data_IF_881715137796
#
_entry.id   IF_881715137796
#
_cell.length_a   1.000
_cell.length_b   1.000
_cell.length_c   1.000
_cell.angle_alpha   90.00
_cell.angle_beta   90.00
_cell.angle_gamma   90.00
#
_symmetry.space_group_name_H-M   'P 1'
#
loop_
_entity.id
_entity.type
_entity.pdbx_description
1 polymer ?
#
# COMPACT_ATOMS: atom_id res chain seq x y z
N UNK A 1 6.60 74.28 9.64
CA UNK A 1 6.01 72.73 9.94
C UNK A 1 6.28 71.90 10.88
N UNK A 2 4.52 71.59 11.31
CA UNK A 2 4.51 71.38 13.10
C UNK A 2 5.36 70.35 13.93
N UNK A 3 5.90 70.28 14.89
CA UNK A 3 7.19 69.02 14.92
C UNK A 3 5.95 67.94 15.82
N UNK A 4 4.96 68.15 15.69
CA UNK A 4 4.01 66.87 15.93
C UNK A 4 3.61 65.98 14.39
N UNK A 5 4.26 66.52 13.01
CA UNK A 5 3.79 65.47 12.02
C UNK A 5 5.44 64.61 12.12
N UNK A 6 6.50 64.82 12.70
CA UNK A 6 7.56 64.23 12.56
C UNK A 6 7.62 62.89 13.76
N UNK A 7 7.03 63.22 14.55
CA UNK A 7 6.94 62.11 15.54
C UNK A 7 5.57 61.02 15.18
N UNK A 8 4.47 61.42 14.44
CA UNK A 8 3.92 60.53 13.72
C UNK A 8 4.55 59.15 12.71
N UNK A 9 5.24 60.20 11.95
CA UNK A 9 6.01 59.65 10.09
C UNK A 9 6.94 58.69 11.45
N UNK A 10 8.18 58.95 12.37
CA UNK A 10 8.46 57.89 13.17
C UNK A 10 7.59 56.77 13.67
N UNK A 11 6.67 56.87 14.02
CA UNK A 11 5.99 55.69 14.52
C UNK A 11 5.52 54.81 13.40
N UNK A 12 5.41 55.53 12.42
CA UNK A 12 4.73 54.48 11.26
C UNK A 12 5.58 53.56 10.62
N UNK A 13 7.36 54.39 10.52
CA UNK A 13 8.31 53.54 10.20
C UNK A 13 8.72 52.49 11.23
N UNK A 14 8.20 52.96 12.34
CA UNK A 14 8.82 51.90 13.38
C UNK A 14 7.70 50.69 13.24
N UNK A 15 6.83 50.70 13.24
CA UNK A 15 5.66 49.89 12.88
C UNK A 15 5.81 48.85 11.72
N UNK A 16 6.02 50.02 10.55
CA UNK A 16 6.76 49.10 8.92
C UNK A 16 7.44 48.28 9.27
N UNK A 17 8.89 48.98 9.47
CA UNK A 17 10.17 47.62 10.07
C UNK A 17 9.74 46.56 11.09
N UNK A 18 9.23 46.73 11.79
CA UNK A 18 8.53 45.54 12.68
C UNK A 18 7.46 44.66 11.92
N UNK A 19 6.63 45.46 11.40
CA UNK A 19 6.07 44.21 10.81
C UNK A 19 7.02 43.43 9.36
N UNK A 20 7.85 43.78 8.51
CA UNK A 20 8.92 43.26 8.41
C UNK A 20 9.55 42.23 8.90
N UNK A 21 10.60 42.92 9.67
CA UNK A 21 11.31 41.29 10.86
C UNK A 21 10.33 41.03 11.13
N UNK A 22 9.07 40.71 11.46
CA UNK A 22 8.42 39.52 12.06
C UNK A 22 7.81 39.10 10.90
N UNK A 23 7.56 38.96 9.71
CA UNK A 23 7.71 38.10 8.30
C UNK A 23 9.03 37.03 8.28
N UNK A 24 10.34 38.21 8.22
CA UNK A 24 11.08 37.84 7.61
C UNK A 24 11.73 36.59 8.57
N UNK A 25 11.44 36.25 9.84
CA UNK A 25 11.83 35.09 11.04
C UNK A 25 10.51 34.57 10.91
N UNK A 26 9.56 34.61 10.29
CA UNK A 26 8.26 33.54 11.06
C UNK A 26 8.44 32.62 9.05
N UNK A 27 8.86 32.84 8.21
CA UNK A 27 8.89 32.92 7.30
C UNK A 27 10.30 32.07 6.61
N UNK A 28 11.37 32.33 7.45
CA UNK A 28 13.02 31.49 6.83
C UNK A 28 13.17 30.27 7.05
N UNK A 29 11.77 29.21 7.96
CA UNK A 29 12.10 28.02 8.20
C UNK A 29 11.41 27.37 7.42
N UNK A 30 11.12 27.51 6.43
CA UNK A 30 10.70 26.52 5.12
C UNK A 30 11.16 26.90 3.99
N UNK A 31 12.04 25.87 3.23
CA UNK A 31 12.80 25.41 1.69
C UNK A 31 14.17 25.80 2.35
N UNK A 32 15.20 25.50 2.14
CA UNK A 32 16.69 25.32 1.58
C UNK A 32 17.14 26.06 0.47
N UNK A 33 17.80 26.23 -0.25
CA UNK A 33 18.48 26.71 -0.81
C UNK A 33 18.69 25.93 -2.23
N UNK A 34 17.62 25.30 -2.47
CA UNK A 34 17.48 24.62 -3.63
C UNK A 34 18.78 24.84 -4.88
N UNK A 35 19.57 24.61 -4.94
CA UNK A 35 20.78 24.16 -5.75
C UNK A 35 19.73 24.86 -7.58
N UNK A 36 20.39 25.21 -8.49
CA UNK A 36 19.83 25.61 -9.60
C UNK A 36 19.82 24.39 -10.66
N UNK A 37 21.00 23.50 -9.62
CA UNK A 37 21.09 21.58 -10.86
C UNK A 37 19.76 21.21 -10.11
N UNK A 38 18.92 21.57 -9.27
CA UNK A 38 17.49 20.50 -9.01
C UNK A 38 16.40 20.41 -9.79
N UNK A 39 16.53 21.69 -10.91
CA UNK A 39 15.88 22.12 -12.03
C UNK A 39 15.57 20.82 -13.51
N UNK A 40 16.28 19.38 -12.74
CA UNK A 40 16.10 18.82 -13.86
C UNK A 40 15.85 17.32 -13.51
N UNK A 41 15.18 17.44 -12.24
CA UNK A 41 13.90 16.33 -11.91
C UNK A 41 12.66 16.76 -12.55
N UNK A 42 12.52 15.46 -13.19
CA UNK A 42 10.74 15.39 -13.80
C UNK A 42 9.76 15.11 -12.78
N UNK A 43 8.56 15.88 -13.22
CA UNK A 43 7.57 15.80 -12.06
C UNK A 43 7.21 14.53 -11.79
N UNK A 44 7.64 13.54 -12.82
CA UNK A 44 7.41 11.97 -12.80
C UNK A 44 8.38 11.47 -13.29
N UNK A 45 9.15 10.42 -12.72
CA UNK A 45 10.25 9.34 -13.31
C UNK A 45 9.08 8.58 -14.10
N UNK A 46 8.12 7.76 -13.66
CA UNK A 46 6.94 6.66 -14.51
C UNK A 46 5.43 6.67 -14.41
N UNK A 47 4.67 6.94 -15.13
CA UNK A 47 3.22 6.79 -15.52
C UNK A 47 2.90 5.95 -16.32
N UNK A 48 1.88 5.17 -15.30
CA UNK A 48 1.19 3.91 -15.85
C UNK A 48 -0.55 4.84 -15.91
N UNK A 49 -0.78 4.84 -17.44
CA UNK A 49 -1.51 5.04 -18.09
C UNK A 49 -3.45 4.12 -18.22
N UNK A 50 -4.28 4.30 -17.66
CA UNK A 50 -5.64 3.64 -17.91
C UNK A 50 -5.54 2.37 -17.47
N UNK A 51 -5.09 2.26 -16.21
CA UNK A 51 -4.98 0.72 -15.46
C UNK A 51 -6.48 1.17 -14.46
N UNK A 52 -6.89 -0.33 -14.50
CA UNK A 52 -8.43 -0.91 -13.55
C UNK A 52 -7.24 -0.86 -12.03
N UNK A 53 -7.95 0.03 -11.07
CA UNK A 53 -7.00 -0.13 -10.02
C UNK A 53 -8.30 -0.60 -8.74
N UNK A 54 -7.37 -1.84 -7.95
CA UNK A 54 -7.77 -1.79 -6.81
C UNK A 54 -6.53 -1.49 -5.74
N UNK A 55 -7.49 -0.23 -4.86
CA UNK A 55 -6.31 1.01 -4.27
C UNK A 55 -5.50 0.26 -2.74
N UNK A 56 -6.48 -0.84 -2.52
CA UNK A 56 -5.70 -1.70 -1.18
C UNK A 56 -6.26 -0.70 -0.21
N UNK A 57 -7.41 -0.36 -0.18
CA UNK A 57 -8.35 0.50 0.98
C UNK A 57 -9.24 -0.58 1.42
N UNK A 58 -10.15 -1.09 0.62
CA UNK A 58 -11.13 -1.63 0.78
C UNK A 58 -12.61 -1.44 0.61
N UNK A 59 -12.77 -0.04 0.93
CA UNK A 59 -13.31 0.95 0.88
C UNK A 59 -13.94 1.18 -0.97
N UNK A 60 -13.13 1.49 -1.52
CA UNK A 60 -13.74 1.83 -2.86
C UNK A 60 -13.60 1.08 -3.97
N UNK A 61 -14.79 0.89 -4.49
CA UNK A 61 -14.94 0.42 -5.70
C UNK A 61 -13.80 0.08 -6.81
N UNK A 62 -13.37 -0.99 -7.52
CA UNK A 62 -12.28 -0.87 -8.42
C UNK A 62 -12.92 0.32 -9.66
N UNK A 63 -11.79 1.30 -9.98
CA UNK A 63 -11.92 2.24 -10.61
C UNK A 63 -10.98 2.51 -11.68
N UNK A 64 -10.88 3.34 -12.79
CA UNK A 64 -10.15 3.66 -14.00
C UNK A 64 -9.33 4.93 -13.69
N UNK A 65 -7.55 4.48 -13.77
CA UNK A 65 -7.04 5.83 -13.73
C UNK A 65 -5.51 5.59 -13.90
N UNK A 66 -4.60 6.82 -13.78
CA UNK A 66 -3.48 6.22 -13.82
C UNK A 66 -2.60 6.41 -13.09
N UNK A 67 -1.38 6.19 -12.71
CA UNK A 67 -0.79 6.05 -11.60
C UNK A 67 1.00 6.74 -11.87
N UNK A 68 1.14 7.91 -11.00
CA UNK A 68 2.18 8.54 -11.28
C UNK A 68 3.33 8.41 -10.47
N UNK A 69 4.85 7.98 -10.48
CA UNK A 69 5.79 7.53 -9.72
C UNK A 69 6.26 8.54 -9.63
N UNK A 70 7.31 9.09 -8.89
CA UNK A 70 8.63 9.99 -8.31
C UNK A 70 9.78 9.07 -7.21
N UNK A 71 10.69 9.11 -7.82
CA UNK A 71 11.49 8.50 -6.72
C UNK A 71 11.25 7.18 -5.65
N UNK A 72 10.33 6.14 -6.46
CA UNK A 72 10.13 4.88 -6.23
C UNK A 72 8.47 5.07 -5.09
N UNK A 73 7.74 6.73 -5.33
CA UNK A 73 6.50 6.37 -4.48
C UNK A 73 5.60 7.25 -5.54
N UNK A 74 4.40 6.41 -5.06
CA UNK A 74 3.15 7.32 -5.96
C UNK A 74 3.14 8.65 -5.54
N UNK A 75 2.99 9.48 -6.34
CA UNK A 75 3.23 11.00 -6.10
C UNK A 75 1.48 11.65 -6.80
N UNK A 76 0.81 10.74 -7.70
CA UNK A 76 -0.57 11.26 -8.15
C UNK A 76 -1.21 9.68 -8.28
N UNK A 77 -2.37 10.00 -8.05
CA UNK A 77 -3.44 8.87 -8.54
C UNK A 77 -4.85 9.30 -9.35
N UNK A 78 -5.48 8.76 -10.11
CA UNK A 78 -6.04 9.21 -10.96
C UNK A 78 -5.68 10.13 -12.26
N UNK A 79 -6.11 10.94 -12.81
CA UNK A 79 -5.99 11.96 -13.97
C UNK A 79 -4.75 12.15 -14.11
N UNK A 80 -3.46 11.75 -14.88
CA UNK A 80 -2.79 12.71 -14.86
C UNK A 80 -2.36 13.46 -16.20
N UNK A 81 -2.26 14.89 -16.93
CA UNK A 81 -2.47 15.48 -17.91
C UNK A 81 -0.91 14.81 -18.41
N UNK A 82 -1.14 15.04 -19.85
CA UNK A 82 -0.54 14.98 -20.97
C UNK A 82 0.87 15.80 -20.90
N UNK A 83 1.11 17.35 -20.98
CA UNK A 83 1.55 18.29 -20.42
C UNK A 83 1.92 17.92 -19.21
N UNK A 84 1.77 17.56 -18.18
CA UNK A 84 2.86 17.23 -16.84
C UNK A 84 3.64 16.43 -17.36
N UNK A 85 3.39 14.98 -18.07
CA UNK A 85 4.71 13.69 -17.89
C UNK A 85 5.66 14.02 -19.55
N UNK A 86 5.03 14.97 -20.73
CA UNK A 86 5.52 15.20 -21.78
C UNK A 86 6.61 16.41 -21.93
N UNK A 87 6.42 17.19 -20.92
CA UNK A 87 7.28 18.36 -20.61
C UNK A 87 8.64 17.85 -20.37
N UNK A 88 9.08 16.67 -19.46
CA UNK A 88 9.86 16.53 -18.60
C UNK A 88 10.79 15.15 -19.11
N UNK A 89 10.14 13.62 -20.04
CA UNK A 89 10.64 12.84 -20.73
C UNK A 89 10.21 11.47 -19.23
N UNK A 90 9.16 11.68 -18.55
CA UNK A 90 9.15 10.74 -17.72
C UNK A 90 8.32 9.40 -18.97
N UNK A 91 8.91 8.03 -18.61
CA UNK A 91 8.32 6.71 -19.10
C UNK A 91 7.11 6.38 -18.85
N UNK A 92 6.44 6.49 -19.75
CA UNK A 92 5.00 6.04 -19.87
C UNK A 92 4.54 4.80 -20.68
N UNK A 93 3.40 4.39 -19.74
CA UNK A 93 3.32 2.98 -19.83
C UNK A 93 1.44 2.68 -19.92
N UNK A 94 1.32 2.50 -21.02
CA UNK A 94 -0.02 2.11 -21.34
C UNK A 94 -0.31 0.75 -20.71
N UNK A 95 -0.92 0.69 -19.84
CA UNK A 95 -1.40 -0.23 -18.96
C UNK A 95 -3.37 -0.60 -19.01
N UNK A 96 -3.93 -0.05 -19.96
CA UNK A 96 -4.77 -0.48 -20.45
C UNK A 96 -4.94 -2.32 -20.83
N UNK A 97 -6.44 -2.69 -20.32
CA UNK A 97 -6.94 -3.98 -19.72
C UNK A 97 -5.82 -4.62 -18.79
N UNK A 98 -5.18 -3.72 -18.43
CA UNK A 98 -4.37 -4.43 -17.09
C UNK A 98 -5.32 -4.24 -15.64
N UNK A 99 -5.07 -4.94 -14.85
CA UNK A 99 -5.53 -4.61 -13.15
C UNK A 99 -4.49 -4.37 -12.75
N UNK A 100 -4.33 -3.23 -11.57
CA UNK A 100 -3.30 -3.45 -10.99
C UNK A 100 -3.99 -3.15 -9.29
N UNK A 101 -3.59 -3.45 -8.33
CA UNK A 101 -3.62 -3.92 -7.17
C UNK A 101 -2.17 -3.67 -6.41
N UNK A 102 -1.89 -3.04 -4.97
CA UNK A 102 -0.28 -3.05 -4.30
C UNK A 102 -0.13 -4.69 -4.00
N UNK A 103 1.49 -4.70 -4.12
CA UNK A 103 2.06 -5.88 -3.95
C UNK A 103 1.56 -6.53 -2.50
N UNK A 104 1.24 -7.74 -2.71
CA UNK A 104 0.95 -8.24 -1.36
C UNK A 104 1.75 -8.08 -0.72
N UNK A 105 1.84 -7.51 1.05
CA UNK A 105 2.11 -7.30 2.07
C UNK A 105 3.42 -8.91 2.52
N UNK A 106 4.30 -8.56 2.51
CA UNK A 106 5.16 -9.76 3.18
C UNK A 106 4.83 -9.71 4.83
N UNK A 107 4.69 -10.74 5.62
CA UNK A 107 4.29 -10.58 6.75
C UNK A 107 6.17 -10.70 7.47
N UNK A 108 6.32 -9.87 8.26
CA UNK A 108 7.89 -9.66 8.72
C UNK A 108 7.67 -9.82 10.04
N UNK A 109 8.75 -10.01 11.10
CA UNK A 109 8.71 -9.73 12.61
C UNK A 109 8.50 -8.42 12.73
N UNK A 110 7.76 -7.80 13.40
CA UNK A 110 7.71 -6.36 13.94
C UNK A 110 7.25 -6.53 15.34
N UNK A 111 7.15 -5.36 15.99
CA UNK A 111 6.94 -5.06 17.46
C UNK A 111 5.51 -5.39 17.63
N UNK A 112 4.49 -5.65 16.92
CA UNK A 112 3.25 -5.90 16.50
C UNK A 112 3.00 -6.99 16.37
N UNK A 113 3.51 -7.98 15.86
CA UNK A 113 3.21 -9.21 15.79
C UNK A 113 4.06 -10.45 16.73
N UNK A 114 3.55 -10.72 17.01
CA UNK A 114 3.52 -12.14 18.29
C UNK A 114 3.85 -13.17 17.36
N UNK A 115 5.11 -13.90 17.80
CA UNK A 115 5.35 -15.42 17.43
C UNK A 115 5.33 -16.02 18.27
N UNK A 116 4.73 -17.14 17.35
CA UNK A 116 4.53 -18.66 19.18
C UNK A 116 4.74 -19.94 18.06
N UNK A 117 4.63 -20.68 18.79
CA UNK A 117 4.90 -22.43 18.23
C UNK A 117 3.57 -22.94 17.66
N UNK A 118 3.37 -23.37 16.31
CA UNK A 118 2.17 -23.74 15.57
C UNK A 118 1.48 -24.95 16.43
N UNK A 119 2.23 -25.32 17.16
CA UNK A 119 1.71 -27.06 18.14
C UNK A 119 1.03 -26.65 19.19
N UNK A 120 1.09 -25.47 19.69
CA UNK A 120 0.38 -24.87 21.01
C UNK A 120 -0.38 -23.65 20.96
N UNK A 121 -0.43 -23.10 19.45
CA UNK A 121 -0.73 -22.37 19.43
C UNK A 121 -2.14 -22.30 18.55
N UNK A 122 -2.88 -23.27 18.31
CA UNK A 122 -4.57 -24.06 17.92
C UNK A 122 -4.68 -24.93 18.75
N UNK A 123 -5.96 -25.20 19.03
CA UNK A 123 -6.70 -24.51 19.13
C UNK A 123 -7.22 -23.22 20.00
N UNK A 124 -5.79 -22.74 20.68
CA UNK A 124 -5.88 -21.60 21.99
C UNK A 124 -5.80 -20.13 21.24
N UNK A 125 -5.90 -19.74 20.20
CA UNK A 125 -5.67 -18.62 18.97
C UNK A 125 -7.11 -18.97 17.90
N UNK A 126 -7.95 -18.69 17.26
CA UNK A 126 -8.21 -18.72 16.06
C UNK A 126 -7.30 -18.92 14.90
N UNK A 127 -8.14 -19.87 14.14
CA UNK A 127 -7.45 -20.72 12.77
C UNK A 127 -6.89 -19.59 11.87
N UNK A 128 -7.43 -18.27 11.97
CA UNK A 128 -7.56 -17.19 10.85
C UNK A 128 -6.59 -15.81 11.60
N UNK A 129 -6.43 -16.20 12.55
CA UNK A 129 -5.28 -15.54 13.40
C UNK A 129 -3.25 -16.27 13.47
N UNK A 130 -3.41 -17.54 12.73
CA UNK A 130 -2.34 -18.34 13.09
C UNK A 130 -1.70 -18.52 11.18
N UNK A 131 -0.79 -16.96 11.28
CA UNK A 131 -0.17 -16.77 10.14
C UNK A 131 1.16 -17.46 9.90
N UNK A 132 1.65 -18.47 8.47
CA UNK A 132 2.94 -19.03 8.56
C UNK A 132 3.47 -17.65 7.87
N UNK A 133 5.30 -18.16 8.25
CA UNK A 133 5.76 -16.48 7.89
C UNK A 133 6.95 -17.44 7.07
N UNK A 134 7.35 -18.48 6.95
CA UNK A 134 8.28 -19.16 6.20
C UNK A 134 7.40 -20.51 4.92
N UNK A 135 8.19 -21.47 4.43
CA UNK A 135 7.85 -22.71 3.98
C UNK A 135 6.73 -22.11 2.88
N UNK A 136 5.97 -23.46 2.28
CA UNK A 136 5.28 -23.58 1.06
C UNK A 136 3.93 -22.40 1.05
N UNK A 137 3.79 -22.38 2.65
CA UNK A 137 2.31 -21.87 2.93
C UNK A 137 2.44 -20.35 3.88
N UNK A 138 3.69 -19.44 3.66
CA UNK A 138 4.38 -18.18 3.49
C UNK A 138 3.10 -17.17 3.42
N UNK A 139 2.63 -16.44 4.29
CA UNK A 139 1.27 -15.18 4.27
C UNK A 139 0.12 -15.88 4.57
N UNK A 140 -0.06 -16.71 4.10
CA UNK A 140 -1.14 -17.49 5.04
C UNK A 140 -1.48 -17.51 6.05
N UNK A 141 -2.43 -17.96 6.50
CA UNK A 141 -3.38 -18.44 7.75
C UNK A 141 -3.93 -20.00 7.83
N UNK A 142 -3.89 -20.44 9.04
CA UNK A 142 -3.58 -22.07 8.74
C UNK A 142 -5.37 -21.92 8.62
N UNK A 143 -6.35 -21.00 8.77
CA UNK A 143 -7.87 -21.38 7.88
C UNK A 143 -7.37 -20.97 6.57
N UNK A 144 -6.96 -20.45 5.93
CA UNK A 144 -6.77 -20.00 4.48
C UNK A 144 -5.94 -21.96 4.21
N UNK A 145 -5.28 -22.17 4.27
CA UNK A 145 -4.14 -23.60 4.36
C UNK A 145 -5.53 -24.36 4.63
N UNK A 146 -6.21 -24.12 5.50
CA UNK A 146 -7.19 -25.69 5.27
C UNK A 146 -8.44 -25.41 3.98
N UNK A 147 -8.73 -24.22 3.83
CA UNK A 147 -9.20 -23.99 3.07
C UNK A 147 -8.80 -24.53 1.33
N UNK A 148 -7.42 -24.00 1.34
CA UNK A 148 -6.94 -24.53 0.20
C UNK A 148 -6.90 -26.39 0.06
N UNK A 149 -6.72 -26.80 1.14
CA UNK A 149 -6.32 -28.17 1.27
C UNK A 149 -8.16 -28.82 1.33
N UNK A 150 -8.97 -28.43 1.03
CA UNK A 150 -10.36 -28.58 0.89
C UNK A 150 -10.90 -29.28 2.63
N UNK A 151 -10.03 -29.20 3.78
CA UNK A 151 -10.28 -30.09 4.96
C UNK A 151 -10.59 -29.09 5.80
N UNK A 152 -10.79 -29.49 7.43
CA UNK A 152 -11.37 -28.91 8.23
C UNK A 152 -9.96 -28.48 8.66
N UNK A 153 -10.54 -27.26 9.93
CA UNK A 153 -8.94 -26.46 10.19
C UNK A 153 -7.81 -27.47 10.91
N UNK A 154 -8.67 -28.30 11.65
CA UNK A 154 -8.18 -29.40 13.01
C UNK A 154 -7.62 -30.52 11.99
N UNK A 155 -7.88 -31.39 10.65
CA UNK A 155 -7.07 -32.01 10.06
C UNK A 155 -6.16 -31.52 9.44
N UNK A 156 -6.22 -30.18 9.01
CA UNK A 156 -4.53 -29.05 8.00
C UNK A 156 -4.28 -29.21 9.54
N UNK A 157 -4.40 -28.84 10.48
CA UNK A 157 -3.37 -28.75 12.19
C UNK A 157 -2.48 -29.77 11.85
N UNK A 158 -3.28 -31.02 12.39
CA UNK A 158 -2.80 -32.52 12.74
C UNK A 158 -1.80 -32.78 11.74
N UNK A 159 -2.02 -32.44 10.10
CA UNK A 159 -1.26 -32.85 9.12
C UNK A 159 -0.23 -32.07 9.29
N UNK A 160 -0.11 -30.62 9.38
CA UNK A 160 0.96 -29.50 9.39
C UNK A 160 1.78 -29.72 10.92
N UNK A 161 1.49 -30.46 12.19
CA UNK A 161 2.30 -30.96 13.23
C UNK A 161 2.68 -31.88 13.23
N UNK A 162 2.36 -32.97 12.49
CA UNK A 162 3.65 -34.25 11.91
C UNK A 162 4.01 -34.30 10.82
N UNK A 163 3.70 -33.31 9.86
CA UNK A 163 5.31 -33.09 8.80
C UNK A 163 6.15 -31.87 8.90
N UNK A 164 5.00 -30.78 9.57
CA UNK A 164 6.77 -29.47 10.11
C UNK A 164 7.57 -29.84 11.38
N UNK A 165 8.81 -29.70 11.65
CA UNK A 165 10.00 -29.35 12.48
C UNK A 165 8.46 -28.82 14.06
N UNK A 166 9.07 -29.30 15.42
CA UNK A 166 8.46 -29.53 16.31
C UNK A 166 8.03 -28.07 16.75
N UNK A 167 9.39 -27.46 16.08
CA UNK A 167 10.16 -25.65 16.56
C UNK A 167 8.98 -24.49 15.21
N UNK A 168 8.25 -25.34 14.26
CA UNK A 168 7.65 -24.64 13.36
C UNK A 168 6.91 -23.26 14.22
N UNK A 169 7.24 -22.26 13.65
CA UNK A 169 6.70 -20.76 14.55
C UNK A 169 5.28 -20.16 13.00
N UNK A 170 4.67 -19.79 13.90
CA UNK A 170 3.62 -19.07 13.16
C UNK A 170 3.65 -17.69 13.72
N UNK A 171 2.96 -16.45 12.83
CA UNK A 171 2.44 -15.16 13.53
C UNK A 171 1.03 -15.18 14.02
N UNK A 172 0.99 -14.64 15.38
CA UNK A 172 -0.39 -14.24 15.77
C UNK A 172 -0.76 -12.84 15.28
N UNK A 173 -1.48 -12.59 14.69
CA UNK A 173 -2.66 -11.43 13.69
C UNK A 173 -3.33 -11.56 13.56
N UNK A 174 -4.39 -10.93 14.81
CA UNK A 174 -5.91 -10.42 14.69
C UNK A 174 -6.05 -9.58 13.92
N UNK A 175 -6.36 -10.22 12.38
CA UNK A 175 -7.18 -9.32 11.59
C UNK A 175 -8.61 -9.49 11.91
N UNK A 176 -9.17 -8.30 11.70
CA UNK A 176 -10.72 -8.28 11.91
C UNK A 176 -10.95 -8.65 10.49
N UNK A 177 -11.65 -9.92 11.08
CA UNK A 177 -12.41 -10.50 10.37
C UNK A 177 -13.97 -10.58 10.68
N UNK A 178 -14.65 -10.19 9.76
CA UNK A 178 -16.36 -10.16 9.59
C UNK A 178 -16.58 -12.08 9.38
N UNK A 179 -17.09 -12.64 10.88
CA UNK A 179 -16.90 -14.07 10.47
C UNK A 179 -18.51 -14.75 9.78
N UNK A 180 -19.83 -13.42 9.38
CA UNK A 180 -20.77 -13.99 8.80
C UNK A 180 -20.36 -13.63 7.44
N UNK A 181 -19.50 -12.77 6.98
CA UNK A 181 -18.85 -12.64 5.65
C UNK A 181 -17.85 -14.12 5.23
N UNK A 182 -17.37 -14.67 6.32
CA UNK A 182 -16.16 -15.77 6.00
C UNK A 182 -17.27 -16.89 5.38
N UNK A 183 -18.35 -16.59 6.94
CA UNK A 183 -19.51 -18.43 6.62
C UNK A 183 -20.46 -17.93 4.97
N UNK A 184 -20.93 -16.73 5.11
CA UNK A 184 -21.67 -16.31 3.84
C UNK A 184 -20.80 -16.34 2.54
N UNK A 185 -19.40 -16.32 2.48
CA UNK A 185 -18.18 -15.85 1.43
C UNK A 185 -18.87 -14.83 0.83
N UNK A 186 -19.41 -13.58 1.68
CA UNK A 186 -19.78 -12.38 0.78
C UNK A 186 -18.93 -11.33 0.95
N UNK A 187 -17.69 -11.29 1.27
CA UNK A 187 -16.90 -10.35 0.84
C UNK A 187 -16.46 -9.99 -0.53
N UNK A 188 -16.09 -8.64 -0.50
CA UNK A 188 -15.88 -8.41 -2.06
C UNK A 188 -14.68 -8.31 -2.54
N UNK A 189 -14.56 -7.93 -3.76
CA UNK A 189 -13.27 -8.15 -4.14
C UNK A 189 -11.67 -7.13 -3.59
N UNK A 190 -12.39 -5.85 -3.53
CA UNK A 190 -11.92 -4.76 -2.66
C UNK A 190 -11.18 -4.99 -1.00
N UNK A 191 -12.40 -5.57 -0.45
CA UNK A 191 -12.49 -5.81 0.75
C UNK A 191 -10.85 -7.11 1.02
N UNK A 192 -11.00 -7.61 0.36
CA UNK A 192 -10.06 -8.90 0.27
C UNK A 192 -8.65 -8.80 -0.38
N UNK A 193 -8.65 -7.70 -1.44
CA UNK A 193 -7.37 -7.14 -1.63
C UNK A 193 -6.35 -6.38 -0.43
N UNK A 194 -7.53 -5.46 0.22
CA UNK A 194 -7.15 -4.56 1.00
C UNK A 194 -6.74 -5.78 2.32
N UNK A 195 -7.36 -6.74 2.24
CA UNK A 195 -7.07 -7.64 3.43
C UNK A 195 -5.38 -8.36 3.66
N UNK A 196 -5.09 -8.74 1.83
CA UNK A 196 -3.66 -8.70 1.40
C UNK A 196 -2.85 -7.98 1.63
N UNK A 197 -3.17 -6.46 1.53
CA UNK A 197 -2.25 -5.36 1.59
C UNK A 197 -2.62 -4.56 2.49
N UNK A 198 -3.60 -3.45 2.26
CA UNK A 198 -3.71 -2.19 2.79
C UNK A 198 -3.62 -2.26 4.90
N UNK A 199 -5.05 -3.08 4.83
CA UNK A 199 -5.10 -4.05 6.28
C UNK A 199 -3.78 -4.47 6.85
N UNK A 200 -3.20 -5.36 6.01
CA UNK A 200 -2.38 -5.88 6.74
C UNK A 200 -0.89 -5.09 6.73
N UNK A 201 -0.58 -3.98 5.80
CA UNK A 201 0.35 -3.03 6.52
C UNK A 201 0.42 -2.54 7.68
N UNK A 202 -1.29 -2.05 7.84
CA UNK A 202 -1.66 -1.13 8.87
C UNK A 202 -0.94 -1.86 10.01
N UNK A 203 -1.85 -3.23 10.02
CA UNK A 203 -1.28 -4.36 11.33
C UNK A 203 -0.06 -4.74 11.62
N UNK A 204 1.05 -4.58 10.90
CA UNK A 204 1.74 -4.95 10.86
C UNK A 204 2.71 -3.52 11.20
N UNK A 205 2.33 -1.89 11.35
CA UNK A 205 2.98 -0.56 11.27
C UNK A 205 3.48 -0.27 9.91
N UNK A 206 3.22 -0.70 9.00
CA UNK A 206 3.61 -0.06 7.64
C UNK A 206 2.72 0.91 7.11
N UNK A 207 2.81 2.17 7.06
CA UNK A 207 1.80 3.11 6.80
C UNK A 207 1.84 2.93 5.38
N UNK A 208 3.18 3.42 5.00
CA UNK A 208 3.38 3.75 3.68
C UNK A 208 3.70 2.52 2.20
N UNK A 209 3.19 1.56 2.77
CA UNK A 209 2.79 0.11 1.44
C UNK A 209 1.00 -0.30 1.93
N UNK A 210 1.39 -1.53 0.59
CA UNK A 210 0.02 -2.21 0.51
C UNK A 210 -1.75 -0.83 0.43
N UNK A 211 -1.36 0.12 -0.07
CA UNK A 211 -2.43 1.21 -0.90
C UNK A 211 -1.79 1.94 -2.07
N UNK A 212 -2.69 1.94 -3.01
CA UNK A 212 -2.31 2.37 -4.69
C UNK A 212 -2.82 4.28 -3.85
N UNK A 213 -2.18 5.33 -3.18
CA UNK A 213 -2.52 6.30 -3.10
C UNK A 213 -0.78 6.87 -2.88
N UNK A 214 -1.08 8.67 -3.03
CA UNK A 214 -0.39 9.49 -3.16
C UNK A 214 0.40 9.14 -1.84
N UNK A 215 2.03 9.18 -1.77
CA UNK A 215 2.99 8.78 -0.66
C UNK A 215 3.30 7.72 -0.35
N UNK A 216 2.72 6.74 -0.97
CA UNK A 216 3.04 5.29 -0.83
C UNK A 216 4.24 4.64 -1.83
N UNK A 217 4.89 3.58 -1.17
CA UNK A 217 5.47 3.33 -1.96
C UNK A 217 4.96 2.70 -3.00
N UNK A 218 5.68 2.10 -4.27
CA UNK A 218 5.65 2.23 -5.39
C UNK A 218 5.49 0.87 -5.90
N UNK A 219 4.97 -0.39 -4.69
CA UNK A 219 5.13 -1.74 -4.99
C UNK A 219 4.19 -2.28 -5.71
N UNK A 220 3.70 -2.75 -6.68
CA UNK A 220 2.14 -2.75 -7.66
C UNK A 220 2.45 -3.80 -8.14
N UNK A 221 1.44 -4.53 -8.02
CA UNK A 221 1.21 -5.87 -8.91
C UNK A 221 0.18 -5.70 -10.13
N UNK A 222 0.47 -5.82 -11.56
CA UNK A 222 -0.11 -5.57 -12.39
C UNK A 222 -0.71 -7.35 -12.98
N UNK A 223 -1.90 -7.47 -13.61
CA UNK A 223 -2.28 -8.84 -14.56
C UNK A 223 -3.39 -8.39 -15.31
N UNK A 224 -3.72 -9.58 -16.19
CA UNK A 224 -4.61 -9.27 -17.29
C UNK A 224 -6.34 -9.28 -16.91
N UNK A 225 -6.86 -8.46 -16.81
CA UNK A 225 -7.95 -8.03 -16.57
C UNK A 225 -9.32 -8.90 -16.77
N UNK A 226 -8.91 -8.97 -18.27
CA UNK A 226 -9.90 -10.36 -18.94
C UNK A 226 -9.98 -11.70 -18.64
N UNK A 227 -8.79 -12.12 -17.72
CA UNK A 227 -8.76 -13.09 -17.36
C UNK A 227 -9.41 -13.90 -16.49
N UNK A 228 -9.82 -12.60 -15.55
CA UNK A 228 -10.39 -12.65 -13.84
C UNK A 228 -11.47 -12.24 -13.90
N UNK A 229 -12.56 -12.52 -13.93
CA UNK A 229 -14.35 -12.00 -13.52
C UNK A 229 -13.70 -11.73 -12.42
N UNK A 230 -14.83 -10.96 -11.93
CA UNK A 230 -15.03 -10.50 -10.08
C UNK A 230 -15.40 -11.94 -9.22
N UNK A 231 -15.79 -12.85 -9.68
CA UNK A 231 -16.50 -13.68 -9.12
C UNK A 231 -14.86 -14.90 -8.86
N UNK A 232 -14.56 -15.04 -9.95
CA UNK A 232 -13.46 -15.63 -10.04
C UNK A 232 -12.22 -15.24 -9.20
N UNK A 233 -11.96 -13.84 -9.43
CA UNK A 233 -11.11 -13.29 -8.84
C UNK A 233 -11.38 -13.43 -6.85
N UNK A 234 -12.95 -12.59 -6.54
CA UNK A 234 -12.89 -13.54 -5.53
C UNK A 234 -12.41 -14.91 -4.51
N UNK A 235 -13.06 -15.85 -5.74
CA UNK A 235 -12.85 -17.03 -4.92
C UNK A 235 -11.21 -17.22 -4.62
N UNK A 236 -10.90 -16.98 -5.84
CA UNK A 236 -9.37 -17.03 -5.77
C UNK A 236 -8.34 -16.59 -4.34
N UNK A 237 -9.08 -15.19 -4.49
CA UNK A 237 -8.49 -14.26 -3.28
C UNK A 237 -8.35 -15.12 -1.94
N UNK A 238 -10.25 -15.86 -1.34
CA UNK A 238 -10.52 -16.32 -0.54
C UNK A 238 -9.76 -17.51 -0.09
N UNK A 239 -9.01 -18.17 -1.04
CA UNK A 239 -8.33 -19.55 -0.96
C UNK A 239 -6.94 -18.71 -0.47
N UNK A 240 -6.48 -17.12 -0.37
CA UNK A 240 -4.93 -17.00 -0.78
C UNK A 240 -4.28 -17.12 -1.88
N UNK A 241 -5.13 -17.17 -2.80
CA UNK A 241 -4.46 -17.20 -4.43
C UNK A 241 -4.51 -16.06 -5.07
N UNK A 242 -3.73 -15.94 -5.90
CA UNK A 242 -3.13 -14.44 -6.48
C UNK A 242 -3.43 -14.70 -8.35
N UNK A 243 -3.92 -13.66 -8.80
CA UNK A 243 -3.47 -13.53 -10.17
C UNK A 243 -2.65 -13.79 -10.62
N UNK A 244 -2.03 -14.42 -11.67
CA UNK A 244 -1.01 -14.55 -12.62
C UNK A 244 -0.46 -13.50 -13.17
N UNK A 245 0.65 -12.44 -12.00
CA UNK A 245 1.60 -11.49 -12.76
C UNK A 245 1.96 -11.48 -14.00
N UNK A 246 1.22 -10.38 -14.77
CA UNK A 246 2.08 -9.88 -16.16
C UNK A 246 3.83 -9.07 -15.94
N UNK A 247 3.44 -8.16 -14.96
CA UNK A 247 4.22 -7.60 -14.14
C UNK A 247 3.95 -7.14 -13.06
N UNK A 248 5.58 -6.71 -12.52
CA UNK A 248 5.58 -5.45 -11.42
C UNK A 248 6.12 -4.58 -11.32
N UNK A 249 6.03 -3.52 -10.35
CA UNK A 249 6.57 -2.42 -9.99
C UNK A 249 7.20 -2.56 -8.88
N UNK A 250 8.46 -2.43 -8.64
CA UNK A 250 8.98 -2.39 -7.00
C UNK A 250 9.84 -1.01 -6.77
N UNK A 251 9.52 0.35 -5.54
CA UNK A 251 10.29 1.01 -5.93
C UNK A 251 10.21 1.83 -6.93
N UNK A 252 9.38 1.87 -8.23
CA UNK A 252 9.49 3.06 -9.18
C UNK A 252 10.11 1.68 -10.59
N UNK A 253 10.57 0.66 -9.89
CA UNK A 253 11.22 -0.10 -10.94
C UNK A 253 10.34 -1.64 -11.39
N UNK A 254 10.10 -1.54 -12.84
CA UNK A 254 9.24 -2.17 -13.36
C UNK A 254 10.21 -3.86 -13.60
N UNK A 255 9.06 -4.72 -13.43
CA UNK A 255 10.02 -6.74 -13.05
C UNK A 255 9.44 -7.04 -13.49
N UNK A 256 9.88 -7.81 -14.75
CA UNK A 256 8.80 -8.72 -15.59
C UNK A 256 8.74 -9.97 -15.47
N UNK A 257 7.94 -10.62 -15.37
CA UNK A 257 7.72 -12.12 -14.96
C UNK A 257 7.66 -12.86 -16.28
N UNK A 258 8.33 -13.69 -16.51
CA UNK A 258 8.47 -14.28 -17.78
C UNK A 258 8.02 -15.79 -17.66
#
# INVERSE_FOLDING_TARGET
MRKGSLLLLLGIVGIAASFTCFYGLFFSDAGGMASAADSRLGTYDLVFKYAQIYDGTGEREVFRGDIAIKDGRIVKVGYVDEQEYKARRALIFDVGGLTVMPSIVQLEKTNEVVEHLLKTSYPRYPAHYLYFFEGAYAGLSLAQVAQQRGESVEKTFAFLCERNPAHTKVYILPMEVDENKVKEKSYTVEELVAYYTGYLAEKIGKKDVGKVQAGCNADLSFFVTREYDEQKLREMLLRGEFPKMSFSCKKGKIIKHY
#
